data_IF_466116112512
#
_entry.id   IF_466116112512
#
_cell.length_a   1.000
_cell.length_b   1.000
_cell.length_c   1.000
_cell.angle_alpha   90.00
_cell.angle_beta   90.00
_cell.angle_gamma   90.00
#
_symmetry.space_group_name_H-M   'P 1'
#
loop_
_entity.id
_entity.type
_entity.pdbx_description
1 polymer ?
#
# COMPACT_ATOMS: atom_id res chain seq x y z
N UNK A 1 -1.79 -12.94 9.23
CA UNK A 1 -1.50 -11.82 8.75
C UNK A 1 -0.63 -11.52 7.88
N UNK A 2 0.71 -12.01 7.64
CA UNK A 2 2.12 -11.40 7.28
C UNK A 2 2.02 -11.85 5.42
N UNK A 3 1.02 -12.52 4.45
CA UNK A 3 0.98 -12.82 3.52
C UNK A 3 0.47 -11.64 3.06
N UNK A 4 -0.70 -11.01 3.35
CA UNK A 4 -1.40 -10.31 2.91
C UNK A 4 -0.31 -8.61 3.15
N UNK A 5 0.33 -8.59 4.49
CA UNK A 5 1.12 -7.68 4.72
C UNK A 5 2.69 -7.19 3.34
N UNK A 6 2.79 -8.78 3.09
CA UNK A 6 4.03 -8.76 2.32
C UNK A 6 3.44 -8.53 0.87
N UNK A 7 1.89 -9.10 0.32
CA UNK A 7 1.45 -8.81 -1.05
C UNK A 7 1.16 -7.01 -1.27
N UNK A 8 0.97 -6.60 -0.08
CA UNK A 8 0.56 -4.70 0.09
C UNK A 8 1.72 -4.09 -0.56
N UNK A 9 2.42 -4.52 0.08
CA UNK A 9 4.36 -4.11 0.29
C UNK A 9 4.79 -4.04 -0.84
N UNK A 10 4.81 -5.26 -1.51
CA UNK A 10 4.98 -5.39 -3.22
C UNK A 10 4.33 -4.62 -4.22
N UNK A 11 2.89 -4.25 -4.18
CA UNK A 11 2.02 -3.48 -4.76
C UNK A 11 2.43 -2.30 -5.06
N UNK A 12 2.76 -1.65 -3.57
CA UNK A 12 2.94 -0.10 -3.20
C UNK A 12 4.48 0.26 -3.71
N UNK A 13 5.33 -0.90 -3.73
CA UNK A 13 6.33 -0.93 -4.22
C UNK A 13 6.59 -0.65 -5.83
N UNK A 14 5.64 -1.28 -6.49
CA UNK A 14 5.73 -1.71 -8.10
C UNK A 14 4.79 -0.31 -8.61
N UNK A 15 4.00 0.26 -7.61
CA UNK A 15 2.96 0.81 -8.68
C UNK A 15 4.16 2.68 -8.12
N UNK A 16 5.26 2.82 -7.08
CA UNK A 16 5.86 4.07 -6.80
C UNK A 16 6.93 3.97 -7.80
N UNK A 17 7.23 2.93 -8.11
CA UNK A 17 8.28 3.21 -9.12
C UNK A 17 7.61 3.27 -10.60
N UNK A 18 6.51 3.23 -11.07
CA UNK A 18 6.34 2.68 -12.26
C UNK A 18 6.65 3.98 -13.17
N UNK A 19 6.60 3.92 -14.47
CA UNK A 19 7.26 4.87 -15.65
C UNK A 19 6.26 5.34 -15.92
N UNK A 20 5.39 6.02 -15.75
CA UNK A 20 4.03 6.40 -15.87
C UNK A 20 4.21 7.14 -18.01
N UNK A 21 5.18 7.90 -17.98
CA UNK A 21 5.90 8.82 -19.00
C UNK A 21 5.63 7.95 -20.48
N UNK A 22 6.44 6.52 -20.03
CA UNK A 22 6.73 5.98 -21.17
C UNK A 22 5.74 4.59 -21.55
N UNK A 23 4.43 4.67 -20.67
CA UNK A 23 3.39 3.60 -21.05
C UNK A 23 2.87 3.71 -21.61
N UNK A 24 2.41 5.25 -22.80
CA UNK A 24 1.62 5.33 -23.41
C UNK A 24 0.01 4.93 -22.59
N UNK A 25 -0.42 5.01 -21.49
CA UNK A 25 -1.42 5.06 -20.41
C UNK A 25 -2.39 6.30 -21.11
N UNK A 26 -3.82 6.03 -21.10
CA UNK A 26 -4.71 7.85 -20.51
C UNK A 26 -4.33 8.22 -19.39
N UNK A 27 -5.08 9.08 -19.08
CA UNK A 27 -4.06 10.21 -18.13
C UNK A 27 -5.53 9.12 -16.88
N UNK A 28 -6.62 8.84 -17.16
CA UNK A 28 -7.58 8.72 -16.80
C UNK A 28 -6.98 7.00 -15.72
N UNK A 29 -6.30 6.14 -16.68
CA UNK A 29 -5.61 5.11 -16.30
C UNK A 29 -4.62 5.39 -14.99
N UNK A 30 -3.99 6.80 -15.26
CA UNK A 30 -2.64 6.74 -14.62
C UNK A 30 -3.29 7.48 -13.30
N UNK A 31 -4.50 8.22 -13.33
CA UNK A 31 -5.30 8.90 -12.14
C UNK A 31 -5.59 7.29 -11.44
N UNK A 32 -6.37 6.26 -12.28
CA UNK A 32 -6.83 5.35 -11.55
C UNK A 32 -5.51 4.85 -10.38
N UNK A 33 -4.49 4.10 -10.97
CA UNK A 33 -3.39 3.64 -10.48
C UNK A 33 -2.90 4.66 -9.74
N UNK A 34 -2.71 6.08 -9.47
CA UNK A 34 -2.43 6.67 -8.48
C UNK A 34 -3.33 6.84 -7.02
N UNK A 35 -4.31 6.61 -7.25
CA UNK A 35 -5.96 6.91 -6.22
C UNK A 35 -5.56 4.75 -5.50
N UNK A 36 -5.15 4.23 -6.10
CA UNK A 36 -4.78 2.57 -5.69
C UNK A 36 -4.08 2.97 -5.13
N UNK A 37 -2.15 3.55 -5.29
CA UNK A 37 -0.82 3.67 -4.49
C UNK A 37 -1.50 4.32 -3.51
N UNK A 38 -2.68 5.64 -3.57
CA UNK A 38 -3.19 6.22 -2.19
C UNK A 38 -3.81 5.27 -1.30
N UNK A 39 -4.89 4.12 -1.60
CA UNK A 39 -5.43 3.20 -0.92
C UNK A 39 -4.26 2.14 -0.39
N UNK A 40 -3.40 2.12 -0.57
CA UNK A 40 -2.65 1.11 -0.41
C UNK A 40 -1.17 1.39 0.70
N UNK A 41 -1.16 2.56 0.76
CA UNK A 41 -0.34 3.59 1.53
C UNK A 41 -1.15 4.06 2.75
N UNK A 42 -2.47 3.84 2.44
CA UNK A 42 -3.45 4.07 3.75
C UNK A 42 -3.67 2.76 4.54
N UNK A 43 -3.70 1.66 3.56
CA UNK A 43 -3.91 -0.04 4.04
C UNK A 43 -2.58 -0.23 5.13
N UNK A 44 -1.90 0.10 4.55
CA UNK A 44 -0.45 -0.28 5.71
C UNK A 44 -0.36 0.86 6.83
N UNK A 45 -0.74 1.90 6.86
CA UNK A 45 -0.27 2.75 8.00
C UNK A 45 -1.68 2.30 9.00
N UNK A 46 -2.45 2.14 8.87
CA UNK A 46 -4.01 1.29 9.69
C UNK A 46 -3.26 -0.47 10.09
N UNK A 47 -2.72 -1.02 9.53
CA UNK A 47 -1.44 -2.28 9.85
C UNK A 47 -0.68 -1.78 10.56
N UNK A 48 -0.33 -0.72 11.03
CA UNK A 48 1.63 -0.55 11.13
C UNK A 48 0.89 0.43 13.04
N UNK A 49 -0.62 0.72 12.49
CA UNK A 49 -0.93 1.01 14.08
C UNK A 49 -1.62 0.06 14.90
N UNK A 50 -2.54 -0.81 14.32
CA UNK A 50 -3.26 -2.07 14.98
C UNK A 50 -1.95 -3.04 15.36
N UNK A 51 -1.16 -3.35 14.94
CA UNK A 51 0.28 -3.69 14.80
C UNK A 51 0.63 -3.50 16.42
N UNK A 52 1.04 -2.12 16.67
CA UNK A 52 1.29 -1.78 18.17
C UNK A 52 0.21 -1.89 19.20
N UNK A 53 -0.92 -1.92 19.24
CA UNK A 53 -1.88 -1.77 19.98
C UNK A 53 -2.11 -3.57 20.39
N UNK A 54 -2.10 -4.44 19.12
CA UNK A 54 -1.94 -5.41 19.87
C UNK A 54 -0.55 -6.14 20.77
N UNK A 55 0.68 -5.28 20.40
CA UNK A 55 1.67 -6.11 21.46
C UNK A 55 1.57 -5.33 22.96
N UNK A 56 0.21 -4.00 23.34
CA UNK A 56 0.29 -3.81 24.32
C UNK A 56 -0.70 -4.17 25.46
N UNK A 57 -1.19 -5.79 24.84
CA UNK A 57 -2.18 -6.62 25.43
C UNK A 57 -2.01 -7.58 25.36
N UNK A 58 -0.63 -8.03 26.02
CA UNK A 58 -0.26 -9.68 26.06
C UNK A 58 0.67 -9.84 27.80
N UNK A 59 0.47 -8.54 28.25
CA UNK A 59 1.33 -8.25 29.38
C UNK A 59 0.36 -7.55 30.83
N UNK A 60 -0.37 -8.15 31.21
CA UNK A 60 -0.53 -8.52 32.75
C UNK A 60 -2.22 -8.86 32.93
#
# INVERSE_FOLDING_TARGET
MNRFHCVNDKLTLVVEGMPFDGLHISDEAKEQVELLYFQLKRAKRRTDSQGIELATGSSS
#
